data_IF_114863939743
#
_entry.id   IF_114863939743
#
_cell.length_a   1.000
_cell.length_b   1.000
_cell.length_c   1.000
_cell.angle_alpha   90.00
_cell.angle_beta   90.00
_cell.angle_gamma   90.00
#
_symmetry.space_group_name_H-M   'P 1'
#
loop_
_entity.id
_entity.type
_entity.pdbx_description
1 polymer ?
#
# COMPACT_ATOMS: atom_id res chain seq x y z
N UNK A 1 4.65 33.30 -41.63
CA UNK A 1 5.55 31.70 -41.66
C UNK A 1 5.27 31.68 -39.65
N UNK A 2 4.28 30.16 -39.76
CA UNK A 2 4.29 29.68 -38.29
C UNK A 2 4.79 28.62 -38.03
N UNK A 3 6.10 29.09 -36.88
CA UNK A 3 6.87 28.10 -36.42
C UNK A 3 6.39 27.25 -35.15
N UNK A 4 5.96 26.07 -35.06
CA UNK A 4 5.95 25.10 -34.35
C UNK A 4 6.16 24.76 -33.33
N UNK A 5 6.45 24.95 -32.04
CA UNK A 5 7.28 24.75 -30.58
C UNK A 5 7.51 23.64 -30.92
N UNK A 6 8.71 23.42 -30.37
CA UNK A 6 9.64 21.98 -30.29
C UNK A 6 9.73 21.61 -29.11
N UNK A 7 9.49 20.43 -28.54
CA UNK A 7 9.28 20.12 -27.23
C UNK A 7 10.60 19.58 -26.99
N UNK A 8 11.47 19.98 -26.12
CA UNK A 8 12.80 19.30 -25.64
C UNK A 8 12.67 17.75 -25.88
N UNK A 9 14.01 16.84 -26.87
CA UNK A 9 14.00 15.48 -26.68
C UNK A 9 14.19 14.80 -25.42
N UNK A 10 13.82 13.45 -25.49
CA UNK A 10 13.99 12.50 -24.15
C UNK A 10 15.53 12.33 -23.90
N UNK A 11 16.39 13.07 -24.70
CA UNK A 11 17.94 12.79 -24.27
C UNK A 11 18.50 14.57 -23.93
N UNK A 12 17.52 15.32 -23.32
CA UNK A 12 17.46 16.68 -22.68
C UNK A 12 16.91 16.28 -21.14
N UNK A 13 15.98 15.37 -20.74
CA UNK A 13 15.36 15.10 -19.75
C UNK A 13 16.46 14.08 -19.24
N UNK A 14 17.46 13.27 -19.99
CA UNK A 14 18.04 12.04 -19.21
C UNK A 14 19.68 12.61 -19.29
N UNK A 15 20.29 13.71 -18.54
CA UNK A 15 21.25 13.90 -18.67
C UNK A 15 21.82 13.52 -17.42
N UNK A 16 22.62 12.18 -17.50
CA UNK A 16 23.31 11.64 -16.60
C UNK A 16 24.09 12.50 -15.79
N UNK A 17 23.83 13.13 -14.63
CA UNK A 17 24.54 14.11 -13.94
C UNK A 17 26.00 13.31 -12.70
N UNK A 18 26.70 12.46 -13.84
CA UNK A 18 27.99 12.16 -13.78
C UNK A 18 29.18 13.42 -13.93
N UNK A 19 28.98 14.49 -13.98
CA UNK A 19 29.98 15.48 -14.07
C UNK A 19 30.03 16.56 -12.58
N UNK A 20 30.66 16.46 -11.76
CA UNK A 20 31.48 16.88 -11.01
C UNK A 20 31.23 18.37 -10.27
N UNK A 21 30.95 18.55 -9.51
CA UNK A 21 31.44 19.75 -8.42
C UNK A 21 31.27 20.85 -8.63
N UNK A 22 30.05 21.22 -7.84
CA UNK A 22 30.17 22.75 -7.26
C UNK A 22 29.55 22.97 -6.24
N UNK A 23 29.93 23.15 -5.26
CA UNK A 23 30.06 23.62 -3.52
C UNK A 23 29.16 24.24 -3.40
N UNK A 24 28.27 23.98 -2.34
CA UNK A 24 27.36 24.98 -1.57
C UNK A 24 28.09 25.06 0.12
N UNK A 25 28.21 25.88 0.42
CA UNK A 25 28.57 26.22 1.45
C UNK A 25 27.23 27.05 2.54
N UNK A 26 27.09 25.36 3.29
CA UNK A 26 25.94 26.18 4.37
C UNK A 26 26.11 25.46 5.61
N UNK A 27 26.47 25.98 6.68
CA UNK A 27 26.80 25.80 8.13
C UNK A 27 25.80 24.67 8.43
N UNK A 28 27.07 23.61 8.76
CA UNK A 28 26.43 22.40 10.02
C UNK A 28 24.62 22.68 10.60
N UNK A 29 24.90 21.08 10.46
CA UNK A 29 23.60 20.02 10.77
C UNK A 29 24.69 18.68 12.06
N UNK A 30 24.03 18.32 12.89
CA UNK A 30 24.92 17.14 13.72
C UNK A 30 24.78 15.89 12.94
N UNK A 31 25.78 15.02 12.86
CA UNK A 31 25.90 13.99 12.49
C UNK A 31 25.25 12.71 12.80
N UNK A 32 24.47 12.52 11.46
CA UNK A 32 23.69 11.15 11.73
C UNK A 32 24.63 10.25 10.94
N UNK A 33 24.91 9.02 11.99
CA UNK A 33 25.61 7.89 11.28
C UNK A 33 24.64 7.22 10.50
N UNK A 34 25.75 6.64 9.10
CA UNK A 34 25.48 5.47 8.42
C UNK A 34 24.65 4.92 8.45
N UNK A 35 23.67 4.55 8.67
CA UNK A 35 23.34 3.59 7.94
C UNK A 35 22.56 2.97 6.52
N UNK A 36 23.57 2.88 5.72
CA UNK A 36 23.42 2.22 4.61
C UNK A 36 24.67 1.08 3.94
N UNK A 37 24.42 -0.19 4.70
CA UNK A 37 25.44 -0.57 3.80
C UNK A 37 24.80 -2.46 4.43
N UNK A 38 23.46 -2.28 3.65
CA UNK A 38 23.28 -4.07 3.42
C UNK A 38 24.20 -4.81 2.63
N UNK A 39 25.18 -5.65 3.21
CA UNK A 39 25.81 -6.59 1.81
C UNK A 39 25.05 -7.09 0.88
N UNK A 40 23.54 -7.30 1.16
CA UNK A 40 22.62 -8.45 0.08
C UNK A 40 22.61 -8.40 -0.97
N UNK A 41 23.42 -7.30 -1.62
CA UNK A 41 22.97 -6.79 -3.18
C UNK A 41 23.95 -6.97 -4.73
N UNK A 42 24.89 -7.51 -3.89
CA UNK A 42 26.32 -7.42 -4.59
C UNK A 42 26.37 -9.29 -5.12
N UNK A 43 25.60 -9.70 -6.41
CA UNK A 43 25.67 -11.22 -7.07
C UNK A 43 25.98 -10.16 -8.54
N UNK A 44 27.76 -10.01 -8.33
CA UNK A 44 28.12 -9.69 -9.71
C UNK A 44 28.50 -11.05 -10.50
N UNK A 45 27.56 -11.62 -11.54
CA UNK A 45 27.93 -12.54 -11.85
C UNK A 45 28.97 -13.00 -12.86
N UNK A 46 30.58 -13.30 -12.94
CA UNK A 46 31.60 -13.55 -13.97
C UNK A 46 31.00 -14.59 -14.55
N UNK A 47 30.78 -15.17 -16.11
CA UNK A 47 31.28 -16.38 -16.81
C UNK A 47 32.81 -16.33 -16.80
N UNK A 48 33.01 -18.11 -16.11
CA UNK A 48 33.87 -18.92 -16.92
C UNK A 48 34.02 -20.33 -15.84
N UNK A 49 34.24 -21.38 -17.04
CA UNK A 49 34.94 -22.54 -17.54
C UNK A 49 35.27 -23.52 -15.76
N UNK A 50 34.29 -24.60 -15.88
CA UNK A 50 35.25 -25.94 -15.41
C UNK A 50 36.28 -26.00 -14.37
N UNK A 51 35.77 -27.78 -14.03
CA UNK A 51 36.46 -28.57 -12.98
C UNK A 51 36.62 -28.21 -11.39
N UNK A 52 35.59 -29.65 -10.91
CA UNK A 52 35.85 -30.59 -9.94
C UNK A 52 35.94 -30.09 -8.29
N UNK A 53 34.98 -31.28 -8.12
CA UNK A 53 35.33 -31.62 -6.10
C UNK A 53 34.13 -30.54 -5.04
N UNK A 54 33.36 -31.77 -5.06
CA UNK A 54 32.72 -31.81 -3.65
C UNK A 54 33.25 -31.73 -2.22
N UNK A 55 32.12 -31.17 -1.86
CA UNK A 55 32.02 -31.62 -0.44
C UNK A 55 30.14 -31.35 0.01
N UNK A 56 29.63 -31.97 0.60
CA UNK A 56 28.76 -31.93 1.53
C UNK A 56 27.16 -31.61 1.41
N UNK A 57 26.57 -31.78 0.45
CA UNK A 57 24.87 -32.10 0.82
C UNK A 57 24.42 -33.32 1.22
N UNK A 58 24.09 -33.61 2.62
CA UNK A 58 22.72 -34.10 3.29
C UNK A 58 22.03 -35.25 2.25
N UNK A 59 22.14 -36.14 1.20
CA UNK A 59 21.18 -37.05 0.96
C UNK A 59 19.67 -37.12 1.32
N UNK A 60 19.08 -35.94 0.68
CA UNK A 60 17.80 -36.10 1.43
C UNK A 60 16.86 -37.86 0.70
N UNK A 61 16.76 -38.64 1.78
CA UNK A 61 15.85 -39.90 2.05
C UNK A 61 14.36 -39.39 1.74
N UNK A 62 13.79 -40.00 0.27
CA UNK A 62 12.31 -39.77 0.03
C UNK A 62 12.22 -41.15 0.73
N UNK A 63 11.29 -40.91 1.65
CA UNK A 63 10.70 -41.78 2.60
C UNK A 63 9.47 -42.44 1.10
N UNK A 64 9.22 -43.53 0.98
CA UNK A 64 7.73 -43.50 0.40
C UNK A 64 6.62 -43.31 1.35
N UNK A 65 5.72 -42.63 1.22
CA UNK A 65 5.06 -42.41 2.18
C UNK A 65 4.00 -43.72 1.82
N UNK A 66 4.05 -44.82 2.69
CA UNK A 66 2.87 -45.63 2.53
C UNK A 66 1.27 -44.85 3.34
N UNK A 67 0.34 -44.35 2.61
CA UNK A 67 -0.81 -44.26 3.07
C UNK A 67 -1.28 -45.44 2.32
N UNK A 68 -1.57 -46.45 3.10
CA UNK A 68 -2.76 -47.71 3.11
C UNK A 68 -3.36 -47.18 3.73
N UNK A 69 -4.72 -47.18 3.23
CA UNK A 69 -5.88 -46.85 3.46
C UNK A 69 -6.43 -46.15 4.63
N UNK A 70 -6.06 -44.85 4.02
CA UNK A 70 -7.49 -43.94 4.48
C UNK A 70 -8.13 -43.25 3.06
N UNK A 71 -9.26 -43.67 3.17
CA UNK A 71 -10.14 -43.46 2.26
C UNK A 71 -9.59 -42.25 1.28
N UNK A 72 -9.28 -42.23 -0.03
CA UNK A 72 -9.31 -41.23 -1.01
C UNK A 72 -10.24 -40.09 -1.30
N UNK A 73 -10.12 -39.43 -0.24
CA UNK A 73 -11.16 -38.27 -0.87
C UNK A 73 -11.10 -37.35 -1.56
N UNK A 74 -9.74 -37.46 -2.34
CA UNK A 74 -9.01 -36.61 -3.28
C UNK A 74 -9.42 -36.90 -4.71
N UNK A 75 -9.49 -38.24 -4.71
CA UNK A 75 -9.87 -38.96 -5.92
C UNK A 75 -10.48 -38.17 -7.27
N UNK A 76 -11.81 -37.89 -6.60
CA UNK A 76 -13.00 -36.99 -7.26
C UNK A 76 -12.03 -35.74 -7.98
N UNK A 77 -11.35 -34.86 -7.47
CA UNK A 77 -10.44 -33.87 -8.31
C UNK A 77 -9.35 -34.10 -8.81
N UNK A 78 -9.41 -35.41 -9.34
CA UNK A 78 -8.15 -35.67 -10.29
C UNK A 78 -9.11 -36.36 -11.65
N UNK A 79 -10.31 -36.06 -12.48
CA UNK A 79 -10.56 -36.40 -12.86
C UNK A 79 -10.26 -35.26 -14.79
N UNK A 80 -9.90 -36.29 -15.62
CA UNK A 80 -10.18 -35.63 -17.02
C UNK A 80 -10.73 -33.87 -16.87
N UNK A 81 -10.03 -33.61 -17.61
CA UNK A 81 -10.26 -31.97 -18.24
C UNK A 81 -11.02 -32.02 -18.78
N UNK A 82 -12.48 -31.55 -18.21
CA UNK A 82 -13.72 -30.82 -18.55
C UNK A 82 -13.76 -29.42 -19.70
N UNK A 83 -14.25 -29.97 -20.88
CA UNK A 83 -14.51 -28.80 -21.62
C UNK A 83 -14.44 -27.60 -20.98
N UNK A 84 -13.51 -26.41 -20.76
CA UNK A 84 -14.11 -25.04 -20.33
C UNK A 84 -14.60 -24.37 -21.10
N UNK A 85 -16.17 -23.96 -20.88
CA UNK A 85 -16.94 -22.59 -21.45
C UNK A 85 -16.11 -21.75 -21.80
N UNK A 86 -16.72 -22.01 -23.18
CA UNK A 86 -16.03 -20.07 -23.82
C UNK A 86 -16.19 -18.93 -22.91
N UNK A 87 -15.25 -18.51 -21.97
CA UNK A 87 -14.99 -17.55 -21.35
C UNK A 87 -15.13 -16.22 -22.69
N UNK A 88 -16.62 -16.28 -22.64
CA UNK A 88 -16.65 -14.49 -23.06
C UNK A 88 -16.29 -13.19 -22.26
N UNK A 89 -15.35 -12.87 -23.69
CA UNK A 89 -14.53 -11.47 -23.27
C UNK A 89 -16.21 -10.90 -22.22
N UNK A 90 -16.21 -10.32 -21.20
CA UNK A 90 -17.08 -9.52 -20.68
C UNK A 90 -16.36 -7.72 -20.72
N UNK A 91 -16.80 -7.75 -22.72
CA UNK A 91 -17.00 -6.49 -23.03
C UNK A 91 -17.29 -5.39 -22.07
N UNK A 92 -16.19 -4.68 -21.47
CA UNK A 92 -16.57 -3.17 -20.56
C UNK A 92 -17.74 -2.39 -21.22
N UNK A 93 -18.58 -2.30 -20.83
CA UNK A 93 -19.64 -1.25 -21.35
C UNK A 93 -19.06 -0.34 -21.12
N UNK A 94 -18.36 0.89 -21.55
CA UNK A 94 -18.63 1.81 -21.67
C UNK A 94 -19.57 2.30 -21.83
N UNK A 95 -19.76 3.48 -20.02
CA UNK A 95 -20.88 4.07 -20.09
C UNK A 95 -21.83 3.33 -19.10
N UNK A 96 -21.49 2.80 -17.75
CA UNK A 96 -21.99 2.51 -15.96
C UNK A 96 -21.03 4.19 -15.37
N UNK A 97 -21.97 4.58 -15.02
CA UNK A 97 -21.44 5.80 -15.05
C UNK A 97 -21.02 5.07 -13.53
N UNK A 98 -19.79 4.84 -13.32
CA UNK A 98 -19.66 5.11 -11.70
C UNK A 98 -19.70 5.97 -11.18
N UNK A 99 -20.93 5.71 -10.30
CA UNK A 99 -21.47 7.19 -9.35
C UNK A 99 -20.01 7.66 -8.46
N UNK A 100 -19.72 8.34 -9.04
CA UNK A 100 -18.42 9.06 -8.37
C UNK A 100 -18.43 9.88 -6.96
N UNK A 101 -18.41 9.04 -5.85
CA UNK A 101 -19.27 9.65 -4.51
C UNK A 101 -18.35 10.67 -4.60
N UNK A 102 -19.56 11.69 -4.50
CA UNK A 102 -18.78 13.15 -3.89
C UNK A 102 -17.97 13.29 -2.65
N UNK A 103 -16.34 13.50 -3.47
CA UNK A 103 -14.80 14.40 -2.30
C UNK A 103 -15.53 15.36 -2.36
N UNK A 104 -16.40 16.18 -1.47
CA UNK A 104 -16.54 17.16 -0.86
C UNK A 104 -14.95 18.17 -0.89
N UNK A 105 -15.15 18.97 -1.21
CA UNK A 105 -13.49 19.84 -1.52
C UNK A 105 -13.86 20.53 -0.10
N UNK A 106 -12.75 20.78 0.25
CA UNK A 106 -12.37 21.49 1.58
C UNK A 106 -11.21 22.28 1.40
N UNK A 107 -11.25 23.51 1.68
CA UNK A 107 -10.24 24.65 1.16
C UNK A 107 -9.46 24.37 2.22
N UNK A 108 -9.63 24.20 3.54
CA UNK A 108 -9.09 24.68 4.62
C UNK A 108 -8.55 23.23 5.25
N UNK A 109 -6.99 23.18 6.05
CA UNK A 109 -6.59 21.80 6.25
C UNK A 109 -6.33 22.11 7.89
N UNK A 110 -6.41 21.50 8.42
CA UNK A 110 -5.42 20.80 9.72
C UNK A 110 -4.65 19.40 10.24
N UNK A 111 -3.88 19.91 10.80
CA UNK A 111 -3.04 18.56 11.22
C UNK A 111 -3.22 18.64 12.19
N UNK A 112 -3.53 17.07 12.83
CA UNK A 112 -3.60 16.47 13.56
C UNK A 112 -2.31 15.26 14.46
N UNK A 113 -1.80 14.96 15.62
CA UNK A 113 -1.26 14.40 15.71
C UNK A 113 -1.84 13.31 16.67
N UNK A 114 -1.88 12.07 16.66
CA UNK A 114 -2.71 10.71 17.43
C UNK A 114 -1.54 10.00 17.41
N UNK A 115 -1.73 8.67 18.35
CA UNK A 115 -1.21 7.82 19.15
C UNK A 115 -0.93 6.78 18.17
N UNK A 116 -0.37 5.95 18.21
CA UNK A 116 0.23 4.51 17.42
C UNK A 116 -1.63 3.84 17.56
N UNK A 117 -2.13 3.49 18.86
CA UNK A 117 -3.37 3.07 19.37
C UNK A 117 -5.03 3.36 18.53
N UNK A 118 -4.59 5.02 18.62
CA UNK A 118 -5.68 5.91 18.05
C UNK A 118 -5.81 5.53 16.52
N UNK A 119 -4.43 5.44 15.94
CA UNK A 119 -4.48 5.35 14.44
C UNK A 119 -5.41 4.19 13.95
N UNK A 120 -4.69 2.49 14.82
CA UNK A 120 -4.90 1.30 14.62
C UNK A 120 -6.86 1.65 14.97
N UNK A 121 -6.96 2.07 15.99
CA UNK A 121 -8.60 2.39 16.35
C UNK A 121 -9.33 2.71 14.81
N UNK A 122 -8.79 3.95 14.56
CA UNK A 122 -9.06 4.44 13.15
C UNK A 122 -8.98 3.79 11.98
N UNK A 123 -8.05 3.17 11.61
CA UNK A 123 -8.37 1.64 10.74
C UNK A 123 -9.03 1.12 10.65
N UNK A 124 -9.31 0.55 11.97
CA UNK A 124 -10.22 -0.54 12.88
C UNK A 124 -11.83 -0.14 12.52
N UNK A 125 -12.06 1.11 12.61
CA UNK A 125 -13.30 1.55 12.43
C UNK A 125 -13.80 1.84 10.71
N UNK A 126 -12.51 2.26 10.04
CA UNK A 126 -12.71 2.04 8.70
C UNK A 126 -13.29 0.83 7.97
N UNK A 127 -12.65 -0.31 8.49
CA UNK A 127 -12.86 -1.81 8.11
C UNK A 127 -14.19 -2.04 8.01
N UNK A 128 -14.42 -1.63 9.72
CA UNK A 128 -15.82 -2.23 10.40
C UNK A 128 -16.78 -1.45 9.15
N UNK A 129 -16.98 -0.17 9.28
CA UNK A 129 -17.61 0.70 8.31
C UNK A 129 -18.20 0.26 6.88
N UNK A 130 -17.11 -0.20 6.38
CA UNK A 130 -16.39 -1.10 5.13
C UNK A 130 -17.32 -2.49 4.86
N UNK A 131 -17.31 -3.22 5.99
CA UNK A 131 -17.74 -4.29 5.88
C UNK A 131 -19.09 -4.49 6.75
N UNK A 132 -19.55 -3.94 7.56
CA UNK A 132 -20.61 -3.63 7.87
C UNK A 132 -21.76 -3.47 7.29
N UNK A 133 -21.60 -2.13 6.91
CA UNK A 133 -22.56 -1.03 6.47
C UNK A 133 -22.41 -1.22 5.46
N UNK A 134 -21.40 -1.51 4.28
CA UNK A 134 -20.79 -0.90 2.88
C UNK A 134 -20.63 0.50 2.51
N UNK A 135 -20.25 1.16 3.69
CA UNK A 135 -19.61 3.06 3.65
C UNK A 135 -18.09 2.73 3.59
N UNK A 136 -17.81 3.26 2.48
CA UNK A 136 -16.57 3.40 2.30
C UNK A 136 -16.39 4.78 2.49
N UNK A 137 -15.47 5.16 3.77
CA UNK A 137 -14.60 6.09 4.28
C UNK A 137 -13.40 6.34 4.69
N UNK A 138 -12.50 7.12 4.48
CA UNK A 138 -11.23 7.70 4.02
C UNK A 138 -11.22 8.59 5.42
N UNK A 139 -9.85 8.20 6.46
CA UNK A 139 -9.70 9.10 7.27
C UNK A 139 -10.11 10.21 7.52
N UNK A 140 -9.92 11.71 6.34
CA UNK A 140 -10.26 12.81 6.74
C UNK A 140 -11.97 12.77 6.70
N UNK A 141 -12.91 11.49 6.05
CA UNK A 141 -13.98 11.53 6.12
C UNK A 141 -14.65 11.08 7.58
N UNK A 142 -14.15 10.55 8.37
CA UNK A 142 -14.32 10.13 9.52
C UNK A 142 -14.00 10.90 10.53
N UNK A 143 -13.18 11.66 10.00
CA UNK A 143 -12.53 13.15 11.36
C UNK A 143 -14.00 13.72 11.40
N UNK A 144 -13.94 14.39 10.08
CA UNK A 144 -15.02 15.30 9.18
C UNK A 144 -16.31 15.35 9.78
N UNK A 145 -16.70 14.07 9.88
CA UNK A 145 -18.27 13.71 10.49
C UNK A 145 -18.00 14.00 11.86
N UNK A 146 -17.33 13.26 12.55
CA UNK A 146 -16.92 12.88 14.15
C UNK A 146 -17.13 14.76 14.65
N UNK A 147 -16.19 15.66 14.14
CA UNK A 147 -16.14 16.97 13.97
C UNK A 147 -17.48 17.61 14.47
N UNK A 148 -18.63 17.51 12.84
CA UNK A 148 -19.35 17.78 12.33
C UNK A 148 -20.46 17.27 14.23
N UNK A 149 -20.51 16.09 14.16
CA UNK A 149 -21.53 15.27 15.27
C UNK A 149 -21.52 16.45 16.39
N UNK A 150 -19.80 16.44 16.90
CA UNK A 150 -19.94 17.26 18.40
C UNK A 150 -19.87 18.61 17.83
N UNK A 151 -19.85 19.04 17.11
CA UNK A 151 -20.04 20.39 16.59
C UNK A 151 -21.79 20.72 16.36
N UNK A 152 -22.43 19.85 16.30
CA UNK A 152 -24.03 19.96 16.73
C UNK A 152 -24.10 19.49 17.73
N UNK A 153 -24.17 19.13 18.66
CA UNK A 153 -23.66 18.86 19.96
C UNK A 153 -23.61 19.79 20.72
N UNK A 154 -22.60 20.41 20.72
CA UNK A 154 -22.24 21.63 21.19
C UNK A 154 -23.45 23.14 21.05
N UNK A 155 -23.66 23.07 19.77
CA UNK A 155 -24.68 23.97 19.42
C UNK A 155 -26.26 23.75 19.98
N UNK A 156 -26.57 22.51 20.49
CA UNK A 156 -27.90 22.48 20.90
C UNK A 156 -28.15 22.34 22.06
N UNK A 157 -26.72 21.57 22.91
CA UNK A 157 -26.74 21.72 24.81
C UNK A 157 -25.25 22.49 25.32
N UNK A 158 -25.03 23.31 24.65
CA UNK A 158 -24.15 24.02 25.08
C UNK A 158 -22.96 23.54 25.86
N UNK A 159 -23.21 23.99 27.46
CA UNK A 159 -22.52 23.65 28.72
C UNK A 159 -22.17 22.21 28.73
N UNK A 160 -23.20 21.45 28.39
CA UNK A 160 -24.04 20.54 28.70
C UNK A 160 -23.73 18.99 27.59
N UNK A 161 -23.02 20.04 26.45
CA UNK A 161 -21.86 19.27 25.61
C UNK A 161 -21.04 17.78 26.01
N UNK A 162 -21.18 16.94 25.66
CA UNK A 162 -19.83 15.55 25.53
C UNK A 162 -18.68 16.26 25.47
N UNK A 163 -18.64 17.49 24.48
CA UNK A 163 -16.99 18.27 24.28
C UNK A 163 -16.66 18.76 25.60
N UNK A 164 -17.68 19.55 25.93
CA UNK A 164 -16.94 20.61 27.40
C UNK A 164 -16.88 19.71 28.65
N UNK A 165 -17.88 18.43 28.60
CA UNK A 165 -17.81 17.36 29.47
C UNK A 165 -15.87 17.02 29.54
N UNK A 166 -15.73 16.33 28.41
CA UNK A 166 -14.58 16.09 27.86
C UNK A 166 -12.92 16.94 28.05
N UNK A 167 -13.45 18.13 28.02
CA UNK A 167 -12.73 19.31 28.09
C UNK A 167 -12.36 19.33 29.96
N UNK A 168 -13.34 19.42 30.29
CA UNK A 168 -12.98 19.58 31.93
C UNK A 168 -12.31 18.89 32.51
N UNK A 169 -12.01 17.61 31.49
CA UNK A 169 -11.58 16.48 32.41
C UNK A 169 -12.47 14.99 33.26
N UNK A 170 -13.41 15.17 32.79
CA UNK A 170 -14.13 14.14 33.27
C UNK A 170 -14.66 13.08 32.12
#
# INVERSE_FOLDING_TARGET
MTRRPVLPGASELFRRTDSGSSAPEVTELPSLSVTTSSPALRSTSPRRDEVGESAAGSPLTLVPGGAAAQEDQLAGFRGAPQPAPPLRPAVPTRGRPARRTDRAKHDEKITVYISADELLALESARLTLRGQHGLAADRGRIVREAISVLLADLGERGDDSILVQRLRGN
#
